data_IF_532975459826
#
_entry.id   IF_532975459826
#
_cell.length_a   1.000
_cell.length_b   1.000
_cell.length_c   1.000
_cell.angle_alpha   90.00
_cell.angle_beta   90.00
_cell.angle_gamma   90.00
#
_symmetry.space_group_name_H-M   'P 1'
#
loop_
_entity.id
_entity.type
_entity.pdbx_description
1 polymer ?
#
# COMPACT_ATOMS: atom_id res chain seq x y z
N UNK A 1 -1.44 6.41 -27.11
CA UNK A 1 -2.19 5.64 -26.37
C UNK A 1 -1.38 4.35 -26.16
N UNK A 2 -1.13 4.04 -25.04
CA UNK A 2 0.12 3.14 -24.13
C UNK A 2 -1.09 1.69 -24.15
N UNK A 3 -0.90 0.44 -25.23
CA UNK A 3 -1.57 -0.59 -24.89
C UNK A 3 -0.70 -1.92 -23.96
N UNK A 4 -1.55 -2.81 -23.50
CA UNK A 4 -1.17 -3.73 -22.35
C UNK A 4 0.20 -4.45 -23.04
N UNK A 5 0.67 -4.70 -24.34
CA UNK A 5 1.97 -4.94 -24.61
C UNK A 5 2.65 -4.06 -24.34
N UNK A 6 2.72 -2.50 -24.60
CA UNK A 6 3.52 -1.50 -24.47
C UNK A 6 4.24 -1.50 -22.59
N UNK A 7 3.10 -1.64 -21.72
CA UNK A 7 3.06 -1.79 -20.30
C UNK A 7 3.92 -2.95 -19.82
N UNK A 8 3.57 -4.11 -20.52
CA UNK A 8 4.43 -5.59 -20.17
C UNK A 8 5.79 -4.73 -20.69
N UNK A 9 6.05 -4.84 -21.67
CA UNK A 9 7.50 -4.37 -22.24
C UNK A 9 8.16 -3.33 -21.18
N UNK A 10 7.27 -2.63 -20.57
CA UNK A 10 7.85 -1.30 -19.63
C UNK A 10 8.03 -2.07 -18.46
N UNK A 11 7.22 -2.68 -17.89
CA UNK A 11 7.35 -3.52 -16.45
C UNK A 11 8.77 -4.07 -16.71
N UNK A 12 8.88 -4.94 -17.82
CA UNK A 12 9.69 -5.97 -17.50
C UNK A 12 11.39 -5.12 -18.01
N UNK A 13 11.05 -3.80 -18.86
CA UNK A 13 12.23 -2.61 -18.99
C UNK A 13 12.86 -2.57 -17.54
N UNK A 14 12.01 -2.37 -16.56
CA UNK A 14 12.03 -1.85 -15.11
C UNK A 14 12.87 -2.49 -14.10
N UNK A 15 12.82 -3.76 -14.83
CA UNK A 15 13.56 -4.95 -13.97
C UNK A 15 12.67 -5.75 -12.97
N UNK A 16 10.99 -4.97 -13.19
CA UNK A 16 10.42 -5.97 -11.96
C UNK A 16 10.29 -7.41 -12.19
N UNK A 17 10.63 -8.42 -10.88
CA UNK A 17 10.51 -9.77 -10.67
C UNK A 17 9.54 -10.07 -10.78
N UNK A 18 9.08 -11.22 -11.58
CA UNK A 18 7.14 -11.46 -11.70
C UNK A 18 7.18 -12.61 -11.21
N UNK A 19 8.46 -13.11 -10.30
CA UNK A 19 8.02 -14.00 -9.03
C UNK A 19 8.29 -13.48 -7.33
N UNK A 20 8.73 -12.16 -7.78
CA UNK A 20 8.84 -11.21 -6.74
C UNK A 20 7.33 -11.12 -5.76
N UNK A 21 8.28 -10.42 -4.90
CA UNK A 21 7.09 -9.44 -4.18
C UNK A 21 7.16 -7.64 -5.02
N UNK A 22 6.14 -7.16 -5.38
CA UNK A 22 6.02 -5.47 -5.54
C UNK A 22 4.83 -4.81 -4.92
N UNK A 23 5.21 -3.83 -4.49
CA UNK A 23 4.36 -3.18 -3.92
C UNK A 23 4.19 -1.66 -5.17
N UNK A 24 3.12 -1.21 -5.41
CA UNK A 24 2.97 -0.54 -6.08
C UNK A 24 2.29 1.14 -5.62
N UNK A 25 3.19 2.21 -5.37
CA UNK A 25 2.33 3.51 -5.48
C UNK A 25 1.60 3.77 -6.94
N UNK A 26 0.59 4.54 -7.29
CA UNK A 26 0.18 5.08 -8.24
C UNK A 26 -0.09 6.26 -8.56
N UNK A 27 -0.20 6.82 -10.00
CA UNK A 27 -1.06 8.19 -10.03
C UNK A 27 -1.00 7.51 -11.53
N UNK A 28 -2.50 7.44 -11.48
CA UNK A 28 -3.16 7.09 -13.12
C UNK A 28 -3.46 8.31 -13.77
N UNK A 29 -3.37 9.68 -13.52
CA UNK A 29 -3.13 10.85 -14.14
C UNK A 29 -1.75 10.79 -14.87
N UNK A 30 -0.95 10.25 -14.45
CA UNK A 30 0.76 10.65 -14.95
C UNK A 30 1.04 9.49 -16.03
N UNK A 31 0.46 8.61 -15.96
CA UNK A 31 0.74 7.33 -16.84
C UNK A 31 -0.07 7.64 -18.29
N UNK A 32 -0.93 8.90 -18.53
CA UNK A 32 -1.20 9.13 -19.66
C UNK A 32 -2.32 8.23 -20.52
N UNK A 33 -2.27 8.36 -21.46
CA UNK A 33 -3.77 7.35 -22.07
C UNK A 33 -3.14 6.31 -22.39
N UNK A 34 -3.67 5.78 -21.92
CA UNK A 34 -3.87 4.01 -22.00
C UNK A 34 -5.20 3.41 -22.73
N UNK A 35 -5.37 2.50 -23.92
CA UNK A 35 -6.24 1.61 -23.93
C UNK A 35 -6.96 1.22 -23.18
N UNK A 36 -8.30 0.76 -22.71
CA UNK A 36 -9.03 0.51 -21.60
C UNK A 36 -8.70 1.02 -20.60
N UNK A 37 -8.32 1.92 -20.33
CA UNK A 37 -7.91 2.94 -19.21
C UNK A 37 -6.77 2.08 -17.98
N UNK A 38 -7.64 2.72 -16.31
CA UNK A 38 -7.43 1.93 -15.88
C UNK A 38 -7.14 0.27 -15.58
N UNK A 39 -7.89 -0.47 -16.32
CA UNK A 39 -8.33 -1.49 -16.38
C UNK A 39 -7.31 -2.30 -17.04
N UNK A 40 -6.38 -1.89 -18.28
CA UNK A 40 -5.41 -2.03 -18.66
C UNK A 40 -4.42 -2.27 -17.89
N UNK A 41 -4.15 -1.02 -17.15
CA UNK A 41 -3.15 -1.27 -16.57
C UNK A 41 -3.02 -2.06 -15.24
N UNK A 42 -4.22 -2.48 -14.54
CA UNK A 42 -4.10 -3.69 -13.53
C UNK A 42 -3.81 -4.78 -14.36
N UNK A 43 -4.87 -4.86 -15.16
CA UNK A 43 -4.55 -6.38 -16.03
C UNK A 43 -3.16 -6.80 -16.72
N UNK A 44 -2.18 -5.62 -16.85
CA UNK A 44 -0.81 -5.40 -17.20
C UNK A 44 -0.47 -6.27 -15.74
N UNK A 45 -0.31 -5.58 -14.72
CA UNK A 45 0.39 -5.93 -13.79
C UNK A 45 0.37 -7.06 -13.37
N UNK A 46 -1.41 -7.62 -13.30
CA UNK A 46 -1.66 -8.87 -12.56
C UNK A 46 -0.97 -10.25 -13.62
N UNK A 47 -1.17 -10.02 -14.63
CA UNK A 47 -0.52 -11.11 -15.70
C UNK A 47 0.63 -11.19 -15.39
N UNK A 48 1.43 -10.07 -15.48
CA UNK A 48 2.99 -10.08 -15.19
C UNK A 48 3.32 -10.40 -14.01
N UNK A 49 2.69 -9.91 -12.57
CA UNK A 49 3.04 -10.76 -11.58
C UNK A 49 2.49 -12.20 -11.34
N UNK A 50 1.79 -12.71 -12.12
CA UNK A 50 0.98 -14.14 -11.52
C UNK A 50 1.91 -15.07 -10.72
N UNK A 51 3.38 -15.38 -10.77
CA UNK A 51 3.98 -16.09 -10.16
C UNK A 51 4.43 -15.74 -8.98
N UNK A 52 3.97 -14.26 -8.41
CA UNK A 52 4.89 -13.55 -7.16
C UNK A 52 3.11 -12.96 -6.58
N UNK A 53 3.80 -11.82 -5.86
CA UNK A 53 2.86 -11.06 -5.04
C UNK A 53 2.74 -9.94 -5.35
N UNK A 54 1.69 -9.11 -5.77
CA UNK A 54 1.09 -7.90 -6.44
C UNK A 54 0.57 -6.87 -5.47
N UNK A 55 0.86 -5.83 -4.84
CA UNK A 55 0.24 -5.23 -3.61
C UNK A 55 0.32 -3.84 -4.21
N UNK A 56 -1.11 -3.08 -3.37
CA UNK A 56 -1.28 -1.79 -3.48
C UNK A 56 -1.50 -1.46 -2.40
N UNK A 57 -1.10 -0.33 -2.03
CA UNK A 57 -1.71 0.59 -0.03
C UNK A 57 -2.84 1.01 -0.12
N UNK A 58 -3.65 0.25 0.48
CA UNK A 58 -5.47 1.39 0.12
C UNK A 58 -5.68 1.54 1.27
N UNK A 59 -5.22 2.80 2.04
CA UNK A 59 -5.18 3.66 3.06
C UNK A 59 -6.45 4.34 3.32
N UNK A 60 -6.87 4.77 4.83
CA UNK A 60 -8.20 4.98 4.71
C UNK A 60 -7.97 5.81 6.08
N UNK A 61 -7.08 6.77 5.78
CA UNK A 61 -7.04 7.90 7.03
C UNK A 61 -8.13 9.05 6.74
N UNK A 62 -8.26 9.66 5.65
CA UNK A 62 -9.02 10.54 5.14
C UNK A 62 -10.19 10.44 5.83
N UNK A 63 -10.49 12.04 5.45
CA UNK A 63 -11.84 12.84 6.77
C UNK A 63 -13.40 11.98 6.38
N UNK A 64 -13.46 11.24 5.34
CA UNK A 64 -14.72 10.78 4.26
C UNK A 64 -14.50 9.11 5.11
N UNK A 65 -13.20 8.70 5.30
CA UNK A 65 -12.75 7.18 6.02
C UNK A 65 -13.14 7.18 7.62
N UNK A 66 -13.11 5.80 7.69
CA UNK A 66 -13.42 5.62 9.30
C UNK A 66 -14.47 5.96 10.13
N UNK A 67 -15.71 5.77 9.20
CA UNK A 67 -16.70 6.88 9.21
C UNK A 67 -17.75 6.00 10.97
N UNK A 68 -17.68 6.69 11.81
CA UNK A 68 -18.00 6.44 13.04
C UNK A 68 -17.22 5.43 13.97
N UNK A 69 -15.62 5.82 13.48
CA UNK A 69 -14.64 4.88 14.21
C UNK A 69 -14.94 3.05 13.29
N UNK A 70 -15.59 2.75 12.41
CA UNK A 70 -15.67 1.87 12.01
C UNK A 70 -14.37 1.25 10.91
N UNK A 71 -14.24 0.41 10.82
CA UNK A 71 -13.41 -0.17 9.34
C UNK A 71 -13.83 -1.29 8.78
N UNK A 72 -14.23 -1.44 7.50
CA UNK A 72 -14.68 -2.46 6.98
C UNK A 72 -13.91 -2.72 5.78
N UNK A 73 -13.04 -3.77 5.54
CA UNK A 73 -12.04 -3.87 4.50
C UNK A 73 -13.04 -3.66 3.43
N UNK A 74 -14.18 -4.76 3.35
CA UNK A 74 -15.09 -4.85 2.15
C UNK A 74 -15.98 -3.49 1.52
N UNK A 75 -16.04 -2.44 2.47
CA UNK A 75 -16.78 -1.38 1.99
C UNK A 75 -16.25 0.28 2.17
N UNK A 76 -15.34 -0.22 2.88
CA UNK A 76 -14.15 1.37 3.09
C UNK A 76 -13.13 1.06 1.98
N UNK A 77 -13.13 2.66 1.23
CA UNK A 77 -12.86 2.77 0.34
C UNK A 77 -11.46 3.24 0.43
N UNK A 78 -10.33 2.97 -0.31
CA UNK A 78 -9.49 3.76 -0.29
C UNK A 78 -8.76 4.86 -0.54
N UNK A 79 -8.24 6.06 0.06
CA UNK A 79 -8.18 7.09 -0.13
C UNK A 79 -6.55 7.86 -0.78
N UNK A 80 -5.74 6.44 -1.69
CA UNK A 80 -4.87 6.49 -2.24
C UNK A 80 -4.73 6.47 -3.62
N UNK A 81 -6.02 6.56 -4.22
CA UNK A 81 -6.04 6.52 -5.46
C UNK A 81 -6.83 5.56 -6.14
N UNK A 82 -7.30 5.68 -7.65
CA UNK A 82 -8.11 4.63 -8.42
C UNK A 82 -7.95 3.53 -8.91
N UNK A 83 -6.71 3.07 -8.88
CA UNK A 83 -6.03 1.95 -8.95
C UNK A 83 -6.42 0.72 -7.91
N UNK A 84 -6.18 1.47 -6.86
CA UNK A 84 -6.02 0.72 -5.45
C UNK A 84 -7.49 0.30 -5.60
N UNK A 85 -8.31 1.13 -5.39
CA UNK A 85 -9.94 1.19 -5.67
C UNK A 85 -10.32 0.00 -6.56
N UNK A 86 -9.65 -0.09 -7.40
CA UNK A 86 -10.25 -1.04 -9.02
C UNK A 86 -9.75 -2.10 -8.56
N UNK A 87 -8.76 -2.34 -8.12
CA UNK A 87 -7.50 -3.60 -7.53
C UNK A 87 -8.58 -4.32 -6.86
N UNK A 88 -8.94 -3.80 -5.48
CA UNK A 88 -9.79 -3.97 -4.48
C UNK A 88 -11.18 -4.84 -5.01
N UNK A 89 -11.38 -4.71 -6.27
CA UNK A 89 -12.76 -5.14 -6.65
C UNK A 89 -12.52 -6.75 -7.66
N UNK A 90 -11.08 -6.95 -7.82
CA UNK A 90 -10.47 -8.03 -8.40
C UNK A 90 -10.97 -9.18 -7.85
N UNK A 91 -11.31 -10.34 -8.38
CA UNK A 91 -10.84 -11.59 -8.26
C UNK A 91 -10.05 -12.29 -7.13
N UNK A 92 -9.71 -12.75 -5.98
CA UNK A 92 -8.87 -13.10 -5.26
C UNK A 92 -7.78 -12.29 -4.58
N UNK A 93 -8.09 -10.88 -4.86
CA UNK A 93 -7.75 -9.91 -4.25
C UNK A 93 -8.18 -9.78 -2.01
N UNK A 94 -7.21 -10.04 -1.69
CA UNK A 94 -7.43 -9.85 -0.50
C UNK A 94 -6.96 -8.35 0.25
N UNK A 95 -7.70 -8.06 1.36
CA UNK A 95 -7.40 -6.79 2.09
C UNK A 95 -6.73 -6.97 3.26
N UNK A 96 -5.84 -6.53 4.18
CA UNK A 96 -5.29 -6.61 4.79
C UNK A 96 -6.50 -5.66 6.23
N UNK A 97 -6.23 -5.87 7.19
CA UNK A 97 -7.00 -5.30 8.82
C UNK A 97 -6.50 -4.77 9.24
N UNK A 98 -5.71 -3.60 8.74
CA UNK A 98 -5.03 -2.37 9.89
C UNK A 98 -6.07 -1.29 9.39
N UNK A 99 -6.56 -0.72 10.43
CA UNK A 99 -7.83 0.22 9.54
C UNK A 99 -7.05 1.50 8.74
N UNK A 100 -6.01 1.88 9.35
CA UNK A 100 -5.69 3.41 8.27
C UNK A 100 -4.56 3.21 7.07
N UNK A 101 -3.70 2.00 7.35
CA UNK A 101 -2.20 1.67 6.52
C UNK A 101 -2.59 -0.08 6.11
N UNK A 102 -3.78 -0.31 5.49
CA UNK A 102 -3.82 -1.46 4.83
C UNK A 102 -3.54 -1.60 3.46
N UNK A 103 -3.71 -3.07 3.27
CA UNK A 103 -2.67 -3.14 1.78
C UNK A 103 -3.34 -4.08 1.26
N UNK A 104 -3.97 -3.94 -0.25
CA UNK A 104 -4.59 -5.27 -1.17
C UNK A 104 -3.53 -5.51 -1.75
N UNK A 105 -3.54 -6.86 -1.86
CA UNK A 105 -2.86 -8.08 -1.96
C UNK A 105 -3.57 -9.14 -3.08
N UNK A 106 -2.75 -9.74 -4.13
CA UNK A 106 -2.78 -10.87 -5.22
C UNK A 106 -1.89 -11.65 -5.45
N UNK A 107 -2.26 -13.11 -5.69
CA UNK A 107 -0.86 -13.71 -5.90
C UNK A 107 -0.44 -14.61 -4.82
N UNK A 108 0.72 -15.21 -4.98
CA UNK A 108 1.67 -16.60 -4.19
C UNK A 108 1.53 -15.51 -2.78
N UNK A 109 1.06 -16.88 -1.96
CA UNK A 109 0.55 -16.39 -0.66
C UNK A 109 0.07 -15.16 -0.05
N UNK A 110 -0.92 -14.58 -0.35
CA UNK A 110 -1.12 -13.20 -0.36
C UNK A 110 -2.06 -13.82 1.49
N UNK A 111 -2.91 -14.51 1.47
CA UNK A 111 -3.64 -14.60 2.69
C UNK A 111 -2.40 -14.75 4.01
N UNK A 112 -1.13 -15.42 3.89
CA UNK A 112 -0.21 -15.61 4.66
C UNK A 112 0.39 -14.48 4.58
N UNK A 113 0.76 -13.32 3.90
CA UNK A 113 1.18 -12.11 4.12
C UNK A 113 0.54 -11.13 4.72
N UNK A 114 -0.57 -11.13 4.83
CA UNK A 114 -1.42 -9.88 5.23
C UNK A 114 -2.28 -10.47 6.98
N UNK A 115 -1.57 -12.00 7.25
CA UNK A 115 -1.97 -12.48 8.54
C UNK A 115 -1.41 -12.05 9.62
N UNK A 116 -2.36 -11.70 10.64
CA UNK A 116 -2.11 -10.41 11.60
C UNK A 116 -1.81 -9.52 11.97
N UNK A 117 -2.25 -8.85 10.90
CA UNK A 117 -2.68 -7.56 10.74
C UNK A 117 -3.54 -6.85 11.68
N UNK A 118 -4.35 -7.72 12.23
CA UNK A 118 -5.51 -7.02 12.88
C UNK A 118 -4.98 -6.62 14.30
N UNK A 119 -3.52 -7.25 14.68
CA UNK A 119 -2.90 -7.26 15.73
C UNK A 119 -2.05 -6.15 15.60
N UNK A 120 -2.19 -5.22 14.72
CA UNK A 120 -0.93 -3.97 14.58
C UNK A 120 -2.54 -2.36 14.98
N UNK A 121 -1.15 -2.20 15.84
CA UNK A 121 -1.89 -1.02 16.45
C UNK A 121 -1.26 0.35 16.01
N UNK A 122 -0.40 0.35 15.50
CA UNK A 122 0.86 1.71 14.89
C UNK A 122 0.46 1.32 13.17
N UNK A 123 0.66 2.40 12.54
CA UNK A 123 0.42 2.44 10.85
C UNK A 123 1.36 1.73 10.54
N UNK A 124 2.72 1.36 10.60
CA UNK A 124 3.20 0.50 10.07
C UNK A 124 4.94 -0.37 10.43
N UNK A 125 4.01 -1.07 11.63
CA UNK A 125 4.62 -1.83 12.48
C UNK A 125 6.08 -2.87 11.51
N UNK A 126 7.23 -2.40 12.65
CA UNK A 126 7.95 -4.12 11.64
C UNK A 126 7.28 -5.55 11.50
N UNK A 127 6.87 -5.89 12.47
CA UNK A 127 5.65 -7.04 12.57
C UNK A 127 4.61 -6.83 11.53
N UNK A 128 4.21 -5.94 10.62
CA UNK A 128 3.22 -5.97 9.91
C UNK A 128 3.64 -6.02 8.37
N UNK A 129 2.54 -5.69 7.55
CA UNK A 129 3.06 -5.56 6.03
C UNK A 129 3.94 -5.04 5.78
N UNK A 130 4.36 -3.85 5.94
CA UNK A 130 5.14 -2.86 6.19
C UNK A 130 6.58 -2.96 5.93
N UNK A 131 6.72 -4.06 7.07
CA UNK A 131 7.95 -4.63 7.24
C UNK A 131 8.08 -5.87 6.72
N UNK A 132 7.31 -6.95 6.45
CA UNK A 132 7.11 -7.96 5.41
C UNK A 132 7.60 -7.48 4.19
N UNK A 133 7.58 -6.18 3.78
CA UNK A 133 8.13 -5.94 2.40
C UNK A 133 9.80 -5.91 2.66
N UNK A 134 10.33 -5.70 3.41
CA UNK A 134 11.71 -5.62 3.76
C UNK A 134 12.12 -6.88 3.85
N UNK A 135 11.66 -8.31 4.82
CA UNK A 135 12.07 -9.37 4.62
C UNK A 135 12.01 -10.14 3.81
N UNK A 136 11.47 -9.40 2.62
CA UNK A 136 11.01 -9.95 1.35
C UNK A 136 12.00 -9.85 0.29
N UNK A 137 12.96 -8.32 0.65
CA UNK A 137 13.47 -8.12 -0.69
C UNK A 137 12.37 -7.46 -2.04
N UNK A 138 11.14 -7.06 -1.39
CA UNK A 138 10.33 -6.50 -1.89
C UNK A 138 10.67 -4.80 -2.91
N UNK A 139 10.27 -5.13 -4.18
CA UNK A 139 10.18 -4.49 -5.09
C UNK A 139 9.09 -3.13 -4.51
N UNK A 140 9.61 -1.61 -4.54
CA UNK A 140 8.79 -0.32 -4.62
C UNK A 140 8.76 0.19 -5.42
N UNK A 141 7.56 0.03 -6.69
CA UNK A 141 7.38 1.05 -7.32
C UNK A 141 6.74 1.99 -7.57
N UNK A 142 6.62 3.14 -7.85
CA UNK A 142 6.19 4.55 -7.84
C UNK A 142 6.00 4.68 -9.67
N UNK A 143 4.60 4.23 -9.98
CA UNK A 143 4.22 4.82 -10.70
C UNK A 143 3.55 6.33 -11.56
N UNK A 144 4.39 6.59 -11.97
CA UNK A 144 4.01 8.13 -12.22
C UNK A 144 3.77 9.13 -10.89
N UNK A 145 4.37 8.51 -9.97
CA UNK A 145 4.13 9.55 -8.20
C UNK A 145 6.01 9.36 -7.99
N UNK A 146 6.11 10.48 -7.17
CA UNK A 146 7.27 10.25 -6.63
C UNK A 146 7.81 9.54 -5.21
N UNK A 147 8.58 9.70 -4.63
CA UNK A 147 9.14 8.96 -3.16
C UNK A 147 8.30 10.23 -2.09
N UNK A 148 7.56 11.21 -2.25
CA UNK A 148 6.78 11.59 -1.25
C UNK A 148 5.16 10.80 -1.37
N UNK A 149 5.20 9.56 -1.91
CA UNK A 149 4.16 8.71 -1.77
C UNK A 149 4.28 7.53 -1.04
N UNK A 150 5.83 7.42 -0.51
CA UNK A 150 6.27 6.28 -0.42
C UNK A 150 6.31 5.98 1.33
N UNK A 151 5.09 4.88 1.78
CA UNK A 151 4.67 4.89 3.44
C UNK A 151 6.14 3.90 3.84
N UNK A 152 6.59 3.36 3.23
CA UNK A 152 7.60 2.19 3.40
C UNK A 152 8.93 3.10 4.40
N UNK A 153 8.58 4.60 4.09
CA UNK A 153 9.79 5.41 4.94
C UNK A 153 9.27 5.42 6.26
N UNK A 154 7.96 5.90 6.45
CA UNK A 154 7.15 5.79 7.68
C UNK A 154 8.08 4.36 8.24
N UNK A 155 7.46 3.52 8.02
CA UNK A 155 7.64 2.37 8.59
C UNK A 155 9.03 2.04 9.35
N UNK A 156 9.95 2.89 8.32
CA UNK A 156 11.71 2.92 8.66
C UNK A 156 11.71 4.05 9.46
N UNK A 157 10.60 5.38 9.74
CA UNK A 157 10.83 6.09 11.09
C UNK A 157 10.43 5.21 12.01
N UNK A 158 8.94 4.83 12.27
CA UNK A 158 8.42 4.18 13.36
C UNK A 158 9.75 2.77 13.86
N UNK A 159 10.12 2.04 13.15
CA UNK A 159 10.87 0.94 13.66
C UNK A 159 12.10 1.26 13.92
N UNK A 160 12.81 2.68 13.91
CA UNK A 160 14.03 3.53 14.37
C UNK A 160 13.20 4.41 15.64
N UNK A 161 12.24 4.06 15.86
CA UNK A 161 11.25 5.01 17.17
C UNK A 161 11.66 6.58 16.73
N UNK A 162 11.57 7.25 15.91
CA UNK A 162 12.17 8.77 15.95
C UNK A 162 10.70 9.38 16.43
N UNK A 163 11.74 10.35 16.95
CA UNK A 163 10.20 10.85 17.98
C UNK A 163 8.83 11.71 16.85
N UNK A 164 8.07 11.37 17.61
CA UNK A 164 6.87 12.81 16.84
C UNK A 164 6.65 11.94 15.36
N UNK A 165 6.96 10.69 15.53
CA UNK A 165 6.20 10.20 14.21
C UNK A 165 4.53 9.01 14.78
N UNK A 166 4.19 8.71 15.64
CA UNK A 166 3.26 8.07 16.28
C UNK A 166 2.44 9.06 17.26
N UNK A 167 1.30 8.94 17.59
CA UNK A 167 0.46 9.74 18.60
C UNK A 167 0.70 9.35 19.79
N UNK A 168 0.44 10.20 20.82
CA UNK A 168 0.73 9.04 22.84
C UNK A 168 -0.61 8.80 22.86
N UNK A 169 -1.59 9.11 22.21
CA UNK A 169 -3.08 8.79 22.25
C UNK A 169 -3.68 7.66 21.40
N UNK A 170 -4.35 6.50 21.82
CA UNK A 170 -4.48 5.84 20.28
C UNK A 170 -6.36 6.56 20.53
N UNK A 171 -6.37 6.17 19.05
CA UNK A 171 -8.12 6.05 18.76
C UNK A 171 -8.50 4.82 18.83
N UNK A 172 -10.12 4.43 19.44
CA UNK A 172 -10.38 3.32 19.21
C UNK A 172 -11.35 3.14 18.23
N UNK A 173 -10.82 1.90 17.32
CA UNK A 173 -11.90 1.89 16.06
C UNK A 173 -12.27 0.36 15.88
N UNK A 174 -13.40 0.23 16.09
CA UNK A 174 -14.09 -1.11 15.32
C UNK A 174 -13.96 -1.29 14.18
N UNK A 175 -13.12 -2.84 14.08
CA UNK A 175 -13.06 -3.42 12.85
C UNK A 175 -13.95 -4.46 12.93
N UNK A 176 -14.63 -4.61 11.64
CA UNK A 176 -15.25 -5.90 11.05
C UNK A 176 -14.99 -6.53 9.72
N UNK A 177 -14.31 -7.61 10.22
CA UNK A 177 -13.32 -8.62 9.34
C UNK A 177 -13.99 -9.20 8.10
N UNK A 178 -13.43 -10.01 6.91
CA UNK A 178 -14.31 -10.32 5.56
C UNK A 178 -15.64 -11.09 6.16
N UNK A 179 -15.60 -11.59 7.54
CA UNK A 179 -16.35 -13.14 7.53
C UNK A 179 -17.36 -12.38 8.65
N UNK A 180 -17.16 -11.06 9.12
CA UNK A 180 -18.32 -10.60 9.62
C UNK A 180 -18.60 -10.12 11.23
N UNK A 181 -17.34 -10.99 11.92
CA UNK A 181 -16.81 -10.91 12.91
C UNK A 181 -16.20 -9.68 13.74
N UNK A 182 -16.82 -8.83 14.29
CA UNK A 182 -16.00 -7.63 15.10
C UNK A 182 -15.39 -7.69 16.24
N UNK A 183 -14.44 -7.09 15.89
CA UNK A 183 -13.71 -6.57 17.76
C UNK A 183 -12.89 -5.05 17.50
N UNK A 184 -12.42 -4.52 18.70
CA UNK A 184 -11.82 -3.12 18.87
C UNK A 184 -9.71 -3.20 18.83
N UNK A 185 -9.66 -2.28 18.45
CA UNK A 185 -8.00 -1.75 18.22
C UNK A 185 -7.73 -0.66 18.81
N UNK A 186 -7.05 -0.38 19.69
CA UNK A 186 -6.07 0.54 19.93
C UNK A 186 -5.18 1.87 18.89
N UNK A 187 -6.01 2.27 17.68
CA UNK A 187 -5.34 2.67 16.63
C UNK A 187 -4.19 4.15 16.99
N UNK A 188 -3.32 3.55 16.73
CA UNK A 188 -2.12 4.90 17.12
C UNK A 188 -1.67 5.71 15.89
N UNK A 189 -2.26 6.91 15.57
CA UNK A 189 -1.87 7.69 14.12
C UNK A 189 -0.60 7.94 13.85
N UNK A 190 0.11 8.15 12.85
CA UNK A 190 0.67 8.88 12.73
C UNK A 190 0.84 10.32 13.48
N UNK A 191 1.67 10.51 13.60
CA UNK A 191 1.79 12.31 14.29
C UNK A 191 3.34 13.25 13.85
N UNK A 192 3.05 14.22 13.49
CA UNK A 192 4.15 14.88 13.59
C UNK A 192 3.93 17.03 14.02
N UNK A 193 4.84 16.94 14.37
CA UNK A 193 4.74 18.57 14.64
C UNK A 193 5.18 19.50 13.82
N UNK A 194 5.66 18.81 12.80
CA UNK A 194 6.14 19.61 11.65
C UNK A 194 5.51 19.44 10.11
N UNK A 195 4.04 19.18 10.06
CA UNK A 195 3.16 18.76 9.38
C UNK A 195 3.08 17.05 8.26
N UNK A 196 3.11 17.52 7.37
CA UNK A 196 3.03 16.30 6.45
C UNK A 196 5.11 16.02 6.27
N UNK A 197 5.07 14.94 6.97
CA UNK A 197 6.86 14.68 6.45
C UNK A 197 6.90 13.86 5.34
N UNK A 198 5.76 13.33 5.02
CA UNK A 198 6.74 12.74 3.50
C UNK A 198 6.69 14.05 2.64
N UNK A 199 6.31 14.78 2.14
CA UNK A 199 6.84 16.09 1.27
C UNK A 199 8.22 15.87 1.48
N UNK A 200 9.10 15.65 2.47
CA UNK A 200 10.58 15.85 2.11
C UNK A 200 11.01 14.17 1.78
N UNK A 201 10.78 13.67 1.46
CA UNK A 201 11.00 12.01 0.82
C UNK A 201 11.92 12.17 -0.46
N UNK A 202 11.21 13.17 -1.00
CA UNK A 202 12.21 12.93 -2.68
C UNK A 202 13.52 13.26 -2.32
N UNK A 203 14.00 14.30 -0.83
CA UNK A 203 15.28 13.99 -0.74
C UNK A 203 16.17 13.10 -0.54
N UNK A 204 15.42 11.80 -0.46
CA UNK A 204 16.17 10.99 -0.96
C UNK A 204 16.10 10.04 -2.25
N UNK A 205 15.98 10.30 -3.28
CA UNK A 205 16.01 10.48 -4.28
C UNK A 205 17.76 10.14 -4.67
N UNK A 206 18.58 11.36 -4.61
CA UNK A 206 19.19 10.91 -5.18
C UNK A 206 20.38 10.17 -4.23
N UNK A 207 20.37 9.63 -2.83
CA UNK A 207 20.72 8.55 -1.96
C UNK A 207 20.51 7.15 -2.63
N UNK A 208 19.20 7.00 -2.79
CA UNK A 208 18.44 5.93 -3.50
C UNK A 208 19.51 5.27 -5.03
N UNK A 209 19.65 6.31 -5.96
CA UNK A 209 20.26 6.20 -7.05
C UNK A 209 21.02 5.91 -7.17
N UNK A 210 22.48 6.78 -6.03
CA UNK A 210 23.75 6.31 -5.86
C UNK A 210 24.04 5.24 -5.42
N UNK A 211 23.27 4.83 -4.58
CA UNK A 211 23.27 3.17 -4.12
C UNK A 211 23.03 1.65 -4.90
N UNK A 212 22.48 2.34 -5.87
CA UNK A 212 21.75 0.76 -6.36
C UNK A 212 20.56 0.53 -6.03
#
# INVERSE_FOLDING_TARGET
>A
MYTKEDLFADIKAMGVDPEGTLLIHSSMKAIGEVEGRADTVLDAFIEYMKDGLLIFPTHSWDADNLRNNIYDPLTEPSCVGILTNLFMKREGVLRSLHPTHSVAVLGKDAEEYIKDEENSETPCPRTGCWGRLYDRGAQILFLGCSLKRNTFIHGVEEWNNISNRIADKPVKIKVINPYGEDYETNLYRHYSTHGDVSQNYDKLLLPFLHKG
#
